data_IF_394774506308
#
_entry.id   IF_394774506308
#
_cell.length_a   1.000
_cell.length_b   1.000
_cell.length_c   1.000
_cell.angle_alpha   90.00
_cell.angle_beta   90.00
_cell.angle_gamma   90.00
#
_symmetry.space_group_name_H-M   'P 1'
#
loop_
_entity.id
_entity.type
_entity.pdbx_description
1 polymer ?
#
# COMPACT_ATOMS: atom_id res chain seq x y z
N UNK A 1 13.59 23.02 -26.82
CA UNK A 1 13.67 22.95 -25.21
C UNK A 1 11.75 22.45 -24.80
N UNK A 2 11.98 20.89 -24.36
CA UNK A 2 11.12 20.66 -23.94
C UNK A 2 10.18 21.66 -22.67
N UNK A 3 9.03 21.82 -22.75
CA UNK A 3 8.02 22.91 -21.54
C UNK A 3 8.54 22.37 -20.41
N UNK A 4 8.74 21.10 -20.34
CA UNK A 4 9.24 20.80 -18.79
C UNK A 4 10.44 21.47 -17.98
N UNK A 5 11.65 21.23 -19.44
CA UNK A 5 12.89 21.98 -19.08
C UNK A 5 12.53 23.37 -18.33
N UNK A 6 11.87 23.89 -19.15
CA UNK A 6 11.87 25.51 -18.86
C UNK A 6 11.29 25.62 -17.60
N UNK A 7 10.15 24.37 -17.25
CA UNK A 7 9.42 24.72 -15.83
C UNK A 7 10.17 24.31 -14.90
N UNK A 8 11.35 23.53 -15.32
CA UNK A 8 12.36 23.46 -13.91
C UNK A 8 13.41 24.13 -13.85
N UNK A 9 13.62 24.63 -14.69
CA UNK A 9 14.58 25.67 -14.40
C UNK A 9 14.03 27.17 -13.69
N UNK A 10 13.36 27.20 -13.99
CA UNK A 10 12.18 28.36 -13.49
C UNK A 10 11.71 28.19 -12.05
N UNK A 11 11.67 26.73 -11.74
CA UNK A 11 11.03 26.70 -10.49
C UNK A 11 12.85 26.87 -9.48
N UNK A 12 13.53 26.20 -10.50
CA UNK A 12 14.82 25.89 -9.49
C UNK A 12 15.33 27.84 -9.22
N UNK A 13 15.49 28.56 -10.39
CA UNK A 13 15.50 30.09 -9.89
C UNK A 13 14.64 30.89 -8.72
N UNK A 14 13.68 30.04 -8.63
CA UNK A 14 12.67 30.84 -7.74
C UNK A 14 12.97 30.47 -6.53
N UNK A 15 13.40 29.12 -6.44
CA UNK A 15 13.97 28.68 -5.12
C UNK A 15 15.01 29.30 -4.41
N UNK A 16 16.26 29.75 -5.23
CA UNK A 16 17.58 30.37 -5.07
C UNK A 16 16.81 31.81 -4.61
N UNK A 17 16.01 32.43 -4.31
CA UNK A 17 15.55 33.45 -3.97
C UNK A 17 14.84 33.75 -3.28
N UNK A 18 14.16 32.29 -2.49
CA UNK A 18 13.68 32.11 -0.88
C UNK A 18 14.46 32.08 0.00
N UNK A 19 13.94 32.79 0.96
CA UNK A 19 14.56 32.96 2.86
C UNK A 19 14.61 31.65 3.11
N UNK A 20 15.55 31.06 3.71
CA UNK A 20 16.00 29.71 4.09
C UNK A 20 14.33 29.47 5.33
N UNK A 21 14.22 30.10 5.91
CA UNK A 21 12.70 29.76 6.89
C UNK A 21 11.72 29.04 5.90
N UNK A 22 11.84 29.50 4.31
CA UNK A 22 10.81 29.57 3.33
C UNK A 22 11.06 28.07 2.96
N UNK A 23 12.65 27.72 2.90
CA UNK A 23 12.81 26.23 1.95
C UNK A 23 12.63 25.06 2.33
N UNK A 24 12.27 24.97 3.95
CA UNK A 24 11.57 23.96 4.27
C UNK A 24 10.10 23.78 4.27
N UNK A 25 9.23 24.81 3.75
CA UNK A 25 7.43 25.06 3.54
C UNK A 25 8.22 24.50 2.27
N UNK A 26 8.46 24.82 1.09
CA UNK A 26 8.89 24.05 -0.22
C UNK A 26 9.13 23.10 -0.45
N UNK A 27 10.12 22.58 0.29
CA UNK A 27 10.55 21.01 0.75
C UNK A 27 9.61 19.97 0.79
N UNK A 28 8.44 20.67 2.00
CA UNK A 28 7.63 19.68 2.57
C UNK A 28 6.28 19.79 0.94
N UNK A 29 6.10 20.87 0.55
CA UNK A 29 5.36 20.78 -0.35
C UNK A 29 5.56 19.63 -1.68
N UNK A 30 7.05 20.19 -2.00
CA UNK A 30 7.43 19.01 -3.16
C UNK A 30 7.46 17.38 -2.67
N UNK A 31 7.92 17.17 -1.59
CA UNK A 31 7.65 15.72 -1.16
C UNK A 31 6.45 15.41 -1.09
N UNK A 32 5.50 16.17 -0.68
CA UNK A 32 3.95 15.93 -0.65
C UNK A 32 3.19 15.43 -2.11
N UNK A 33 3.78 16.40 -2.93
CA UNK A 33 3.59 16.37 -4.23
C UNK A 33 3.87 14.86 -4.80
N UNK A 34 5.43 14.61 -4.72
CA UNK A 34 6.11 13.37 -5.24
C UNK A 34 5.38 12.09 -4.51
N UNK A 35 4.46 12.23 -3.21
CA UNK A 35 3.80 11.04 -2.60
C UNK A 35 2.14 11.28 -3.21
N UNK A 36 1.66 12.03 -3.53
CA UNK A 36 0.56 12.40 -3.84
C UNK A 36 0.50 11.40 -5.35
N UNK A 37 1.18 12.08 -6.09
CA UNK A 37 1.21 11.80 -7.38
C UNK A 37 2.76 10.53 -7.38
N UNK A 38 3.20 9.73 -6.73
CA UNK A 38 3.72 8.96 -7.34
C UNK A 38 2.70 7.49 -7.62
N UNK A 39 2.79 7.20 -8.75
CA UNK A 39 1.87 6.13 -9.05
C UNK A 39 1.96 4.88 -8.18
N UNK A 40 0.75 5.40 -7.34
CA UNK A 40 0.66 3.96 -5.87
C UNK A 40 0.65 2.79 -7.07
N UNK A 41 2.00 2.06 -6.64
CA UNK A 41 2.13 0.64 -6.68
C UNK A 41 0.96 0.21 -6.41
N UNK A 42 -0.27 -0.34 -7.64
CA UNK A 42 -1.62 -0.59 -7.44
C UNK A 42 -1.33 -1.87 -6.64
N UNK A 43 -1.57 -1.64 -5.43
CA UNK A 43 -1.79 -2.80 -4.26
C UNK A 43 -2.34 -3.84 -4.95
N UNK A 44 -2.17 -4.77 -5.96
CA UNK A 44 -2.78 -5.87 -6.56
C UNK A 44 -4.10 -6.43 -5.86
N UNK A 45 -5.21 -5.49 -6.11
CA UNK A 45 -6.49 -5.22 -4.88
C UNK A 45 -6.57 -7.02 -5.44
N UNK A 46 -6.41 -8.29 -5.37
CA UNK A 46 -7.23 -9.44 -6.28
C UNK A 46 -8.63 -9.67 -5.09
N UNK A 47 -9.38 -9.02 -5.96
CA UNK A 47 -11.02 -9.69 -5.57
C UNK A 47 -10.86 -11.18 -5.33
N UNK A 48 -11.08 -11.23 -4.10
CA UNK A 48 -11.21 -12.70 -3.50
C UNK A 48 -13.25 -13.57 -3.68
N UNK A 49 -14.11 -12.23 -4.57
CA UNK A 49 -15.10 -12.14 -3.65
C UNK A 49 -15.33 -13.63 -5.18
N UNK A 50 -16.56 -14.24 -4.93
CA UNK A 50 -16.67 -15.47 -6.19
C UNK A 50 -16.05 -16.51 -5.56
N UNK A 51 -14.81 -16.91 -5.14
CA UNK A 51 -14.21 -18.51 -4.75
C UNK A 51 -14.72 -19.24 -3.95
N UNK A 52 -15.85 -18.85 -3.47
CA UNK A 52 -17.08 -19.73 -3.19
C UNK A 52 -18.41 -20.03 -3.34
N UNK A 53 -18.38 -19.44 -4.54
CA UNK A 53 -19.62 -19.72 -5.26
C UNK A 53 -19.83 -20.72 -5.43
N UNK A 54 -20.82 -21.64 -5.31
CA UNK A 54 -21.49 -23.25 -5.50
C UNK A 54 -20.93 -23.86 -4.50
N UNK A 55 -20.23 -23.09 -3.58
CA UNK A 55 -19.72 -24.38 -2.14
C UNK A 55 -21.10 -23.92 -1.40
N UNK A 56 -21.36 -25.10 -0.84
CA UNK A 56 -21.80 -25.14 0.39
C UNK A 56 -21.12 -25.82 1.37
N UNK A 57 -20.32 -25.20 2.22
CA UNK A 57 -20.02 -25.34 3.93
C UNK A 57 -21.41 -26.28 4.56
N UNK A 58 -21.10 -27.35 4.87
CA UNK A 58 -21.81 -28.05 5.76
C UNK A 58 -21.28 -28.58 7.30
N UNK A 59 -22.23 -28.42 7.69
CA UNK A 59 -22.05 -28.75 9.68
C UNK A 59 -20.84 -29.34 9.70
N UNK A 60 -21.06 -30.41 9.66
CA UNK A 60 -20.21 -32.13 8.86
C UNK A 60 -18.88 -31.20 9.08
N UNK A 61 -18.65 -31.14 7.71
CA UNK A 61 -17.34 -30.14 7.46
C UNK A 61 -16.34 -28.92 8.28
N UNK A 62 -17.76 -28.55 8.93
CA UNK A 62 -17.20 -27.34 10.48
C UNK A 62 -17.01 -28.43 11.08
N UNK A 63 -17.35 -29.31 11.52
CA UNK A 63 -17.17 -29.73 12.86
C UNK A 63 -16.09 -31.20 12.94
N UNK A 64 -15.48 -31.52 11.59
CA UNK A 64 -14.45 -32.59 11.05
C UNK A 64 -12.98 -31.54 11.00
N UNK A 65 -13.36 -30.77 10.09
CA UNK A 65 -12.22 -29.27 10.44
C UNK A 65 -11.78 -28.62 11.73
N UNK A 66 -12.88 -28.62 12.63
CA UNK A 66 -12.96 -27.72 14.01
C UNK A 66 -11.79 -29.36 14.93
N UNK A 67 -12.36 -30.45 14.71
CA UNK A 67 -11.21 -31.63 15.34
C UNK A 67 -9.94 -31.41 14.81
N UNK A 68 -9.87 -31.69 13.49
CA UNK A 68 -8.48 -31.61 12.80
C UNK A 68 -7.51 -30.53 13.40
N UNK A 69 -7.99 -29.02 13.50
CA UNK A 69 -7.38 -27.98 14.07
C UNK A 69 -6.84 -28.11 15.95
N UNK A 70 -8.10 -29.16 16.31
CA UNK A 70 -7.93 -29.26 17.76
C UNK A 70 -6.83 -30.21 18.03
N UNK A 71 -6.87 -31.25 17.22
CA UNK A 71 -6.05 -32.06 17.28
C UNK A 71 -4.33 -32.26 17.10
N UNK A 72 -4.42 -31.33 15.69
CA UNK A 72 -3.03 -30.27 15.56
C UNK A 72 -2.52 -29.37 16.62
N UNK A 73 -3.31 -28.72 17.21
CA UNK A 73 -2.94 -27.94 19.05
C UNK A 73 -2.49 -28.67 19.70
N UNK A 74 -2.98 -29.93 20.04
CA UNK A 74 -2.58 -30.70 21.08
C UNK A 74 -1.24 -31.64 21.12
N UNK A 75 -0.76 -31.65 19.45
CA UNK A 75 0.33 -32.33 19.18
C UNK A 75 1.76 -31.22 19.32
N UNK A 76 1.39 -29.70 19.52
CA UNK A 76 2.23 -29.28 19.33
C UNK A 76 2.87 -28.35 21.12
N UNK A 77 2.12 -29.10 22.34
CA UNK A 77 2.96 -28.99 23.14
C UNK A 77 3.45 -30.63 24.11
N UNK A 78 3.80 -31.18 23.10
CA UNK A 78 5.31 -32.16 23.75
C UNK A 78 6.28 -32.08 22.95
N UNK A 79 7.49 -31.94 23.58
CA UNK A 79 8.56 -31.86 22.90
C UNK A 79 9.63 -30.06 22.74
#
# INVERSE_FOLDING_TARGET
MALSEQYQQQIIDTIKQLPEEKLAEVFNFVTFLKEKYQPSTEKNIVKLGGLWEGFELTDKEIQDARKEIWQHLDMKEIV
#
